data_IF_037037506263
#
_entry.id   IF_037037506263
#
_cell.length_a   1.000
_cell.length_b   1.000
_cell.length_c   1.000
_cell.angle_alpha   90.00
_cell.angle_beta   90.00
_cell.angle_gamma   90.00
#
_symmetry.space_group_name_H-M   'P 1'
#
loop_
_entity.id
_entity.type
_entity.pdbx_description
1 polymer ?
#
# COMPACT_ATOMS: atom_id res chain seq x y z
N UNK A 1 -7.80 -60.26 37.31
CA UNK A 1 -6.97 -58.69 38.07
C UNK A 1 -6.41 -58.08 37.18
N UNK A 2 -7.35 -56.69 36.09
CA UNK A 2 -6.52 -56.60 35.04
C UNK A 2 -6.22 -54.96 35.72
N UNK A 3 -4.61 -54.80 35.58
CA UNK A 3 -4.17 -53.26 35.99
C UNK A 3 -4.33 -52.35 35.01
N UNK A 4 -4.32 -51.01 35.74
CA UNK A 4 -4.93 -49.76 35.02
C UNK A 4 -3.56 -49.41 34.19
N UNK A 5 -3.92 -49.69 32.84
CA UNK A 5 -3.16 -48.60 31.72
C UNK A 5 -3.03 -46.69 31.76
N UNK A 6 -1.76 -47.37 32.09
CA UNK A 6 -1.16 -45.44 31.87
C UNK A 6 -1.12 -45.17 30.51
N UNK A 7 -1.79 -43.88 30.71
CA UNK A 7 -1.94 -43.27 29.35
C UNK A 7 -0.56 -42.06 29.14
N UNK A 8 0.54 -42.51 27.73
CA UNK A 8 1.89 -41.56 28.05
C UNK A 8 0.72 -40.60 27.33
N UNK A 9 0.91 -39.28 27.57
CA UNK A 9 0.71 -38.38 26.71
C UNK A 9 2.04 -37.59 26.07
N UNK A 10 1.68 -37.56 24.59
CA UNK A 10 2.59 -37.25 23.99
C UNK A 10 2.49 -35.62 23.61
N UNK A 11 3.49 -34.75 24.22
CA UNK A 11 3.08 -33.45 23.71
C UNK A 11 3.70 -33.40 22.94
N UNK A 12 2.85 -32.96 21.59
CA UNK A 12 3.40 -32.34 20.35
C UNK A 12 4.05 -30.66 20.76
N UNK A 13 5.13 -30.73 20.38
CA UNK A 13 5.86 -29.25 20.57
C UNK A 13 5.98 -28.79 19.14
N UNK A 14 4.90 -27.91 18.89
CA UNK A 14 5.09 -27.51 17.65
C UNK A 14 5.95 -26.13 17.30
N UNK A 15 7.07 -25.91 16.70
CA UNK A 15 8.13 -25.42 17.10
C UNK A 15 7.81 -24.48 15.65
N UNK A 16 6.92 -23.32 16.00
CA UNK A 16 6.43 -22.41 14.37
C UNK A 16 8.36 -21.62 14.34
N UNK A 17 8.75 -22.06 12.92
CA UNK A 17 9.88 -21.46 12.66
C UNK A 17 9.24 -20.47 12.42
N UNK A 18 9.42 -19.06 13.27
CA UNK A 18 9.55 -17.71 12.36
C UNK A 18 10.18 -17.56 11.44
N UNK A 19 10.18 -17.49 10.21
CA UNK A 19 10.63 -17.26 9.42
C UNK A 19 10.97 -15.86 9.15
N UNK A 20 11.96 -15.12 9.35
CA UNK A 20 11.66 -13.38 9.62
C UNK A 20 12.75 -13.37 8.56
N UNK A 21 12.34 -13.23 7.32
CA UNK A 21 12.92 -12.82 5.97
C UNK A 21 13.13 -10.97 6.17
N UNK A 22 14.61 -10.84 6.02
CA UNK A 22 15.18 -9.98 6.07
C UNK A 22 14.28 -8.70 5.26
N UNK A 23 14.10 -7.51 5.16
CA UNK A 23 13.50 -6.71 4.29
C UNK A 23 14.09 -6.60 3.21
N UNK A 24 13.86 -6.79 1.66
CA UNK A 24 14.21 -6.74 0.84
C UNK A 24 14.98 -4.64 0.74
N UNK A 25 16.32 -4.92 0.41
CA UNK A 25 17.08 -3.36 -0.15
C UNK A 25 17.01 -3.14 -1.07
N UNK A 26 17.22 -1.61 -1.27
CA UNK A 26 16.95 -1.20 -3.04
C UNK A 26 18.02 -0.23 -2.68
N UNK A 27 19.41 -0.83 -2.05
CA UNK A 27 20.42 0.24 -2.31
C UNK A 27 20.86 0.38 -3.35
N UNK A 28 21.48 1.65 -3.72
CA UNK A 28 21.81 1.87 -5.28
C UNK A 28 20.68 1.64 -6.40
N UNK A 29 19.46 1.42 -5.88
CA UNK A 29 18.89 1.61 -7.22
C UNK A 29 18.33 2.73 -7.48
N UNK A 30 18.39 3.43 -9.00
CA UNK A 30 18.33 4.96 -9.62
C UNK A 30 16.67 4.84 -10.18
N UNK A 31 16.33 5.59 -9.93
CA UNK A 31 15.18 6.16 -10.78
C UNK A 31 15.53 7.32 -11.77
N UNK A 32 15.13 7.08 -12.84
CA UNK A 32 15.02 7.88 -14.39
C UNK A 32 13.98 8.10 -14.78
N UNK A 33 13.79 9.48 -15.17
CA UNK A 33 12.62 9.72 -16.19
C UNK A 33 13.22 9.71 -16.98
N UNK A 34 12.53 9.38 -18.61
CA UNK A 34 12.48 8.79 -19.88
C UNK A 34 11.71 10.09 -20.75
N UNK A 35 12.04 10.24 -21.68
CA UNK A 35 10.96 10.82 -22.35
C UNK A 35 11.03 10.04 -23.61
N UNK A 36 9.64 9.67 -23.98
CA UNK A 36 9.38 8.89 -25.97
C UNK A 36 8.96 9.71 -26.51
N UNK A 37 10.27 9.98 -27.58
CA UNK A 37 10.15 11.11 -28.65
C UNK A 37 9.79 9.93 -30.03
N UNK A 38 10.04 9.00 -30.12
CA UNK A 38 9.67 8.40 -31.27
C UNK A 38 9.60 7.33 -31.07
N UNK A 39 8.72 6.10 -31.78
CA UNK A 39 8.45 4.98 -31.86
C UNK A 39 9.26 3.75 -31.38
N UNK A 40 10.55 3.98 -32.01
CA UNK A 40 11.67 3.41 -32.15
C UNK A 40 12.27 3.03 -30.22
N UNK A 41 11.71 4.89 -29.67
CA UNK A 41 12.35 4.54 -28.27
C UNK A 41 10.88 3.80 -26.99
N UNK A 42 9.42 3.86 -27.38
CA UNK A 42 8.75 3.39 -27.06
C UNK A 42 8.39 1.68 -27.09
N UNK A 43 8.97 1.50 -28.47
CA UNK A 43 9.42 -0.12 -28.25
C UNK A 43 10.61 -0.64 -27.54
N UNK A 44 11.37 0.47 -27.46
CA UNK A 44 12.39 -0.48 -26.97
C UNK A 44 12.62 -0.37 -25.28
N UNK A 45 11.59 0.75 -24.78
CA UNK A 45 11.03 0.49 -23.42
C UNK A 45 9.93 -0.32 -23.46
N UNK A 46 9.29 -0.54 -23.74
CA UNK A 46 8.34 -1.83 -23.76
C UNK A 46 9.07 -3.49 -23.92
N UNK A 47 9.93 -3.29 -24.32
CA UNK A 47 10.91 -4.71 -24.54
C UNK A 47 11.43 -4.75 -23.37
N UNK A 48 11.59 -4.10 -22.09
CA UNK A 48 12.14 -4.28 -21.03
C UNK A 48 11.29 -4.83 -20.13
N UNK A 49 12.15 -6.18 -19.53
CA UNK A 49 11.37 -6.84 -18.38
C UNK A 49 10.66 -6.50 -17.16
N UNK A 50 9.46 -6.39 -16.94
CA UNK A 50 9.42 -5.80 -15.78
C UNK A 50 9.21 -7.03 -14.54
N UNK A 51 9.31 -6.34 -12.86
CA UNK A 51 9.07 -7.41 -12.13
C UNK A 51 9.73 -7.39 -11.35
N UNK A 52 9.81 -8.72 -10.63
CA UNK A 52 11.01 -9.11 -9.41
C UNK A 52 12.30 -8.91 -9.94
N UNK A 53 13.45 -8.69 -9.36
CA UNK A 53 14.66 -8.58 -9.71
C UNK A 53 14.96 -7.92 -11.15
N UNK A 54 14.00 -7.03 -11.99
CA UNK A 54 14.25 -6.62 -12.92
C UNK A 54 13.88 -4.97 -12.99
N UNK A 55 13.77 -4.16 -14.25
CA UNK A 55 13.11 -2.93 -13.88
C UNK A 55 11.97 -2.87 -13.43
N UNK A 56 11.23 -1.93 -13.00
CA UNK A 56 9.95 -1.41 -12.58
C UNK A 56 9.93 0.03 -12.96
N UNK A 57 8.57 0.27 -14.03
CA UNK A 57 8.18 1.16 -14.56
C UNK A 57 7.03 1.87 -13.63
N UNK A 58 6.98 3.18 -12.87
CA UNK A 58 6.27 3.82 -12.10
C UNK A 58 4.49 4.36 -12.60
N UNK A 59 5.25 4.26 -14.02
CA UNK A 59 3.90 4.51 -15.11
C UNK A 59 3.98 3.72 -16.51
N UNK A 60 3.43 2.63 -16.83
CA UNK A 60 3.51 2.02 -18.22
C UNK A 60 3.91 2.58 -19.01
N UNK A 61 5.15 2.54 -20.37
CA UNK A 61 5.41 3.63 -21.60
C UNK A 61 4.24 2.89 -22.36
N UNK A 62 3.39 4.04 -22.65
CA UNK A 62 2.29 3.82 -23.75
C UNK A 62 1.89 4.21 -24.43
N UNK A 63 2.66 5.78 -25.30
CA UNK A 63 2.49 6.20 -25.89
C UNK A 63 3.62 7.41 -26.54
N UNK A 64 4.05 8.05 -27.51
CA UNK A 64 5.00 9.31 -27.57
C UNK A 64 4.52 10.28 -27.56
N UNK A 65 5.53 10.79 -26.77
CA UNK A 65 5.27 12.45 -25.73
C UNK A 65 5.27 11.91 -24.48
N UNK A 66 4.79 10.68 -23.75
CA UNK A 66 4.66 10.77 -22.71
C UNK A 66 6.18 10.47 -21.76
N UNK A 67 6.54 11.27 -20.42
CA UNK A 67 7.62 10.85 -19.90
C UNK A 67 7.15 9.52 -18.50
N UNK A 68 7.77 8.79 -19.16
CA UNK A 68 8.27 7.66 -17.64
C UNK A 68 9.20 7.42 -16.90
N UNK A 69 8.85 7.31 -15.81
CA UNK A 69 10.19 6.80 -14.11
C UNK A 69 10.06 5.48 -14.38
N UNK A 70 11.55 5.08 -14.41
CA UNK A 70 12.23 3.71 -14.57
C UNK A 70 12.61 3.39 -13.36
N UNK A 71 12.37 2.99 -12.45
CA UNK A 71 13.43 2.04 -11.66
C UNK A 71 14.84 1.19 -11.73
N UNK A 72 15.40 2.00 -11.80
CA UNK A 72 16.93 0.45 -12.48
C UNK A 72 17.61 -0.01 -11.27
N UNK A 73 17.49 -1.33 -11.53
CA UNK A 73 18.31 -1.94 -10.42
C UNK A 73 20.40 -1.69 -10.76
N UNK A 74 21.18 -1.42 -9.69
CA UNK A 74 22.37 -1.17 -10.20
C UNK A 74 22.93 -2.52 -10.96
N UNK A 75 22.93 -3.84 -10.97
CA UNK A 75 23.01 -4.61 -11.71
C UNK A 75 22.85 -4.70 -13.20
N UNK A 76 21.94 -4.07 -13.24
CA UNK A 76 21.15 -3.83 -15.04
C UNK A 76 22.01 -2.55 -15.23
N UNK A 77 21.99 -1.72 -14.73
CA UNK A 77 22.62 0.00 -14.65
C UNK A 77 23.42 -0.23 -16.33
N UNK A 78 24.28 -1.48 -16.78
CA UNK A 78 25.17 -1.03 -17.77
C UNK A 78 24.15 -1.60 -18.81
N UNK A 79 23.47 -2.53 -18.62
CA UNK A 79 22.18 -2.90 -20.16
C UNK A 79 20.93 -1.90 -20.65
N UNK A 80 20.89 -1.16 -19.16
CA UNK A 80 19.67 0.36 -19.76
C UNK A 80 20.41 0.94 -20.15
N UNK A 81 21.95 2.02 -19.60
CA UNK A 81 22.59 2.59 -20.61
C UNK A 81 23.24 2.59 -21.62
N UNK A 82 23.69 0.81 -22.41
CA UNK A 82 23.22 0.85 -23.42
C UNK A 82 22.16 0.90 -24.31
N UNK A 83 21.11 0.69 -23.91
CA UNK A 83 19.32 0.65 -24.33
C UNK A 83 19.50 2.26 -24.47
N UNK A 84 19.47 2.97 -23.56
CA UNK A 84 19.06 4.37 -23.75
C UNK A 84 20.11 4.64 -25.00
N UNK A 85 21.62 4.99 -24.58
CA UNK A 85 22.28 5.13 -26.11
C UNK A 85 21.92 4.74 -27.17
N UNK A 86 21.37 3.24 -27.51
CA UNK A 86 21.18 2.40 -28.73
C UNK A 86 20.23 3.52 -29.45
N UNK A 87 19.04 3.56 -28.43
CA UNK A 87 17.68 4.11 -28.86
C UNK A 87 17.81 5.94 -29.18
N UNK A 88 18.74 6.55 -28.42
CA UNK A 88 19.26 8.07 -28.50
C UNK A 88 17.96 8.52 -27.67
N UNK A 89 17.56 7.70 -26.51
CA UNK A 89 16.66 8.16 -25.42
C UNK A 89 17.61 9.37 -24.75
N UNK A 90 16.52 10.63 -24.31
CA UNK A 90 16.96 11.88 -23.52
C UNK A 90 16.70 10.94 -22.07
N UNK A 91 17.28 11.31 -20.96
CA UNK A 91 17.09 10.93 -19.74
C UNK A 91 17.82 11.53 -18.89
N UNK A 92 16.99 11.56 -17.90
CA UNK A 92 17.35 12.49 -16.34
C UNK A 92 17.21 11.84 -15.00
N UNK A 93 17.98 11.73 -14.51
CA UNK A 93 18.49 11.02 -13.04
C UNK A 93 17.17 11.74 -12.25
N UNK A 94 16.39 11.08 -11.29
CA UNK A 94 15.35 11.88 -10.64
C UNK A 94 15.88 11.24 -9.30
N UNK A 95 16.53 10.06 -9.03
CA UNK A 95 16.46 9.62 -7.51
C UNK A 95 17.74 8.58 -7.88
N UNK A 96 18.75 9.17 -6.74
CA UNK A 96 20.44 8.35 -7.20
C UNK A 96 20.26 7.07 -6.26
N UNK A 97 20.02 6.97 -5.01
CA UNK A 97 19.62 5.82 -4.18
C UNK A 97 17.93 5.64 -3.54
N UNK A 98 17.11 4.65 -4.14
CA UNK A 98 15.62 4.47 -3.81
C UNK A 98 15.68 3.89 -2.32
N UNK A 99 16.57 3.42 -1.61
CA UNK A 99 17.08 2.90 -0.55
C UNK A 99 16.87 4.46 0.66
N UNK A 100 17.88 5.58 0.52
CA UNK A 100 17.52 6.48 1.42
C UNK A 100 16.06 7.00 1.86
N UNK A 101 15.52 6.96 0.78
CA UNK A 101 13.97 7.80 0.27
C UNK A 101 13.07 6.22 1.52
N UNK A 102 13.14 5.14 1.39
CA UNK A 102 12.91 3.90 2.08
C UNK A 102 13.38 4.26 3.61
N UNK A 103 14.26 4.81 3.86
CA UNK A 103 15.13 4.42 5.41
C UNK A 103 14.55 5.95 6.07
N UNK A 104 14.48 6.49 5.24
CA UNK A 104 13.64 8.27 5.31
C UNK A 104 12.33 8.18 6.02
N UNK A 105 11.36 7.23 5.15
CA UNK A 105 9.96 7.28 5.31
C UNK A 105 10.09 5.95 6.94
N UNK A 106 10.52 5.52 7.12
CA UNK A 106 10.64 4.38 8.13
C UNK A 106 11.56 5.30 9.46
N UNK A 107 12.47 6.18 9.16
CA UNK A 107 13.22 6.80 10.28
C UNK A 107 11.73 7.49 11.03
N UNK A 108 10.76 7.97 10.77
CA UNK A 108 10.14 8.49 11.32
C UNK A 108 8.87 8.15 12.42
N UNK A 109 9.42 6.20 12.56
CA UNK A 109 8.65 5.84 13.70
C UNK A 109 8.79 4.21 13.83
N UNK A 110 9.94 4.03 14.56
CA UNK A 110 10.22 2.52 15.09
C UNK A 110 9.17 1.82 15.29
N UNK A 111 8.91 0.91 14.90
CA UNK A 111 7.57 -0.72 14.78
C UNK A 111 6.74 -0.28 16.36
N UNK A 112 8.01 -0.55 16.96
CA UNK A 112 7.62 -0.61 18.72
C UNK A 112 7.27 0.46 19.42
N UNK A 113 6.99 2.20 18.82
CA UNK A 113 6.77 3.19 19.31
C UNK A 113 5.17 3.45 18.35
N UNK A 114 5.13 2.38 17.69
CA UNK A 114 3.48 2.52 17.02
C UNK A 114 2.54 2.00 17.77
N UNK A 115 2.78 1.13 18.82
CA UNK A 115 1.55 0.35 19.73
C UNK A 115 0.97 1.06 20.67
N UNK A 116 1.48 2.35 21.14
CA UNK A 116 1.28 2.97 21.94
C UNK A 116 0.85 4.34 21.61
N UNK A 117 0.39 4.42 20.14
CA UNK A 117 -0.12 5.81 19.45
C UNK A 117 -1.47 5.80 19.21
N UNK A 118 -2.24 6.67 19.46
CA UNK A 118 -3.68 7.18 18.87
C UNK A 118 -3.42 7.31 17.62
N UNK A 119 -4.24 6.13 16.65
CA UNK A 119 -4.27 6.60 15.11
C UNK A 119 -4.76 8.09 14.98
N UNK A 120 -3.26 8.43 14.11
CA UNK A 120 -3.62 9.54 13.53
C UNK A 120 -3.02 9.36 11.96
N UNK A 121 -2.98 11.24 11.13
CA UNK A 121 -2.73 11.22 9.80
C UNK A 121 -1.25 11.82 9.52
N UNK A 122 -0.55 11.67 9.93
CA UNK A 122 0.89 11.96 9.76
C UNK A 122 2.14 10.97 9.81
N UNK A 123 1.23 9.65 9.60
CA UNK A 123 2.35 8.52 9.46
C UNK A 123 1.66 7.27 8.37
N UNK A 124 2.40 6.39 7.85
CA UNK A 124 1.51 5.09 7.11
C UNK A 124 1.87 4.19 8.47
N UNK A 125 0.45 3.84 8.34
CA UNK A 125 0.26 2.60 8.69
C UNK A 125 0.26 0.85 8.08
N UNK A 126 0.47 -0.16 8.52
CA UNK A 126 0.29 -1.48 8.00
C UNK A 126 -1.20 -2.00 8.22
N UNK A 127 -1.31 -2.71 7.53
CA UNK A 127 -2.93 -3.24 7.19
C UNK A 127 -3.53 -3.56 8.42
N UNK A 128 -2.53 -3.90 9.35
CA UNK A 128 -3.20 -4.88 11.11
C UNK A 128 -3.67 -3.10 11.75
N UNK A 129 -2.88 -2.41 12.12
CA UNK A 129 -3.05 -0.86 12.44
C UNK A 129 -4.22 -0.27 12.02
N UNK A 130 -4.41 -0.52 10.42
CA UNK A 130 -5.73 0.16 9.79
C UNK A 130 -7.26 -0.93 10.26
N UNK A 131 -6.96 -1.86 10.10
CA UNK A 131 -8.08 -2.96 10.44
C UNK A 131 -8.47 -2.86 11.62
N UNK A 132 -7.55 -2.34 12.78
CA UNK A 132 -7.59 -2.41 14.36
C UNK A 132 -8.59 -1.05 14.77
N UNK A 133 -8.36 0.06 14.06
CA UNK A 133 -8.53 1.27 13.65
C UNK A 133 -10.00 1.23 13.25
N UNK A 134 -10.13 0.51 12.36
CA UNK A 134 -11.79 0.61 11.47
C UNK A 134 -12.70 -0.08 12.47
N UNK A 135 -12.46 -1.49 13.24
CA UNK A 135 -13.10 -1.84 14.68
C UNK A 135 -13.20 -1.32 15.49
N UNK A 136 -12.48 -0.66 16.13
CA UNK A 136 -12.31 0.64 17.03
C UNK A 136 -13.53 1.85 16.41
N UNK A 137 -13.40 2.34 15.19
CA UNK A 137 -14.91 3.33 15.09
C UNK A 137 -15.83 2.86 14.97
N UNK A 138 -16.26 1.26 14.17
CA UNK A 138 -17.26 0.78 14.47
C UNK A 138 -18.07 0.05 16.05
N UNK A 139 -17.00 0.46 16.85
CA UNK A 139 -17.71 0.37 18.41
C UNK A 139 -17.92 1.68 18.79
N UNK A 140 -17.57 3.18 18.48
CA UNK A 140 -17.38 4.45 18.72
C UNK A 140 -18.89 5.06 18.04
N UNK A 141 -19.33 4.47 16.97
CA UNK A 141 -20.03 5.00 16.47
C UNK A 141 -21.01 4.38 15.72
N UNK A 142 -22.38 4.66 16.19
CA UNK A 142 -23.71 3.85 16.09
C UNK A 142 -24.32 3.85 14.42
N UNK A 143 -23.37 4.80 13.94
CA UNK A 143 -23.67 4.98 12.49
C UNK A 143 -22.73 4.36 11.62
N UNK A 144 -21.67 3.79 12.03
CA UNK A 144 -20.34 2.62 11.74
C UNK A 144 -21.01 1.05 11.75
N UNK A 145 -20.34 0.82 10.15
CA UNK A 145 -20.41 -1.09 10.07
C UNK A 145 -19.72 -1.32 9.33
N UNK A 146 -18.66 -2.05 9.29
CA UNK A 146 -17.92 -2.81 8.82
C UNK A 146 -18.06 -4.13 8.23
N UNK A 147 -17.65 -4.06 7.09
CA UNK A 147 -18.16 -4.89 5.42
C UNK A 147 -17.09 -5.77 5.78
N UNK A 148 -17.29 -7.08 6.02
CA UNK A 148 -16.15 -8.29 5.29
C UNK A 148 -17.03 -8.31 3.43
N UNK A 149 -16.30 -7.54 2.87
CA UNK A 149 -16.52 -7.62 1.66
C UNK A 149 -15.91 -9.18 1.00
N UNK A 150 -15.27 -10.12 1.47
CA UNK A 150 -14.16 -10.88 0.62
C UNK A 150 -12.93 -11.25 1.54
N UNK A 151 -12.31 -12.38 0.82
CA UNK A 151 -11.08 -12.76 1.98
C UNK A 151 -9.93 -12.47 0.27
N UNK A 152 -8.72 -11.94 0.57
CA UNK A 152 -7.67 -12.37 -0.10
C UNK A 152 -7.28 -13.57 -0.24
N UNK A 153 -6.15 -13.66 -1.27
CA UNK A 153 -5.75 -15.49 -1.57
C UNK A 153 -4.89 -15.44 -0.30
N UNK A 154 -4.22 -14.60 -0.01
CA UNK A 154 -3.67 -15.29 1.32
C UNK A 154 -4.13 -15.57 2.93
N UNK A 155 -5.52 -15.04 2.67
CA UNK A 155 -6.50 -15.92 3.57
C UNK A 155 -6.89 -14.03 4.97
N UNK A 156 -6.46 -13.01 4.46
CA UNK A 156 -6.60 -12.26 5.11
C UNK A 156 -7.92 -11.35 4.80
N UNK A 157 -8.76 -10.84 5.45
CA UNK A 157 -10.28 -10.29 5.10
C UNK A 157 -10.21 -9.21 4.68
N UNK A 158 -10.88 -8.85 3.56
CA UNK A 158 -11.09 -7.39 2.75
C UNK A 158 -12.15 -7.22 3.06
N UNK A 159 -11.95 -5.90 4.07
CA UNK A 159 -12.73 -4.67 4.89
C UNK A 159 -13.02 -4.21 4.08
N UNK A 160 -14.33 -3.17 4.29
CA UNK A 160 -14.78 -2.04 3.94
C UNK A 160 -15.21 -1.38 5.30
N UNK A 161 -15.72 0.08 5.38
CA UNK A 161 -16.53 0.51 6.37
C UNK A 161 -18.12 1.58 5.40
N UNK A 162 -19.02 1.35 5.99
CA UNK A 162 -19.90 1.63 5.70
C UNK A 162 -20.35 2.91 6.98
N UNK A 163 -20.46 4.15 6.24
CA UNK A 163 -20.75 5.36 7.16
C UNK A 163 -22.27 5.79 6.88
N UNK A 164 -23.26 5.32 8.03
CA UNK A 164 -24.57 5.53 6.95
C UNK A 164 -25.63 6.34 8.37
N UNK A 165 -25.85 7.62 8.23
CA UNK A 165 -26.64 8.14 9.76
C UNK A 165 -27.95 7.98 8.97
N UNK A 166 -28.86 8.03 7.83
CA UNK A 166 -30.12 7.25 7.54
C UNK A 166 -29.95 6.55 6.33
N UNK A 167 -30.19 5.07 7.05
CA UNK A 167 -30.47 4.00 6.35
C UNK A 167 -32.08 4.42 5.47
N UNK A 168 -31.49 3.63 4.27
CA UNK A 168 -32.74 3.76 3.37
C UNK A 168 -32.85 5.29 2.59
N UNK A 169 -32.51 5.83 2.93
CA UNK A 169 -33.10 7.29 3.01
C UNK A 169 -31.74 8.29 1.45
N UNK A 170 -31.10 8.15 1.81
CA UNK A 170 -29.55 8.77 1.31
C UNK A 170 -28.59 8.08 0.04
N UNK A 171 -28.52 8.34 -1.16
CA UNK A 171 -27.37 7.64 -1.87
C UNK A 171 -26.04 7.47 -2.05
N UNK A 172 -25.95 6.53 -2.16
CA UNK A 172 -24.86 5.96 -1.42
C UNK A 172 -23.23 6.30 -2.69
N UNK A 173 -21.95 6.36 -2.18
CA UNK A 173 -20.91 6.77 -2.78
C UNK A 173 -19.68 4.94 -2.38
N UNK A 174 -19.15 4.78 -3.50
CA UNK A 174 -18.73 3.81 -3.05
C UNK A 174 -16.59 4.44 -3.45
N UNK A 175 -16.05 4.49 -2.09
CA UNK A 175 -14.57 4.96 -2.79
C UNK A 175 -13.53 3.49 -2.19
N UNK A 176 -12.87 3.31 -3.17
CA UNK A 176 -11.59 2.37 -2.95
C UNK A 176 -10.36 3.12 -2.89
N UNK A 177 -9.76 2.46 -2.18
CA UNK A 177 -8.11 3.19 -2.13
C UNK A 177 -7.22 1.64 -2.47
N UNK A 178 -5.64 2.14 -2.15
CA UNK A 178 -4.75 0.90 -2.16
C UNK A 178 -4.79 -0.70 -3.15
N UNK A 179 -5.76 -0.76 -4.02
CA UNK A 179 -5.87 -1.39 -4.93
C UNK A 179 -4.79 -2.04 -5.56
N UNK A 180 -3.20 -1.07 -5.48
CA UNK A 180 -2.18 -0.80 -5.72
C UNK A 180 -0.96 -1.20 -4.51
N UNK A 181 -0.55 -2.06 -3.91
CA UNK A 181 0.16 -2.42 -2.48
C UNK A 181 1.51 -1.00 -2.20
N UNK A 182 1.80 -0.55 -3.82
CA UNK A 182 2.50 0.56 -3.21
C UNK A 182 2.39 1.97 -2.98
N UNK A 183 1.15 2.19 -3.32
CA UNK A 183 0.19 3.21 -3.40
C UNK A 183 0.09 4.02 -1.57
N UNK A 184 0.72 3.80 -0.78
CA UNK A 184 0.24 3.85 0.62
C UNK A 184 -0.55 4.57 0.67
N UNK A 185 -0.11 6.07 0.41
CA UNK A 185 -1.02 7.71 0.44
C UNK A 185 -2.71 7.35 -0.19
N UNK A 186 -3.10 6.84 -0.81
CA UNK A 186 -4.33 6.89 -0.98
C UNK A 186 -5.28 5.51 0.47
N UNK A 187 -4.39 4.65 1.09
CA UNK A 187 -5.02 4.53 2.41
C UNK A 187 -5.13 5.48 3.30
N UNK A 188 -4.26 5.96 3.87
CA UNK A 188 -3.90 7.06 4.33
C UNK A 188 -4.89 8.71 4.12
N UNK A 189 -4.92 8.66 2.95
CA UNK A 189 -5.98 9.58 2.53
C UNK A 189 -7.19 9.08 2.13
N UNK A 190 -7.85 7.84 2.50
CA UNK A 190 -8.97 7.27 2.54
C UNK A 190 -9.62 7.23 4.47
N UNK A 191 -8.51 6.43 5.31
CA UNK A 191 -8.48 6.74 6.35
C UNK A 191 -8.96 8.06 7.15
N UNK A 192 -8.21 9.07 6.57
CA UNK A 192 -8.47 10.81 7.10
C UNK A 192 -10.03 11.03 6.68
N UNK A 193 -10.35 11.07 5.31
CA UNK A 193 -11.67 10.94 4.53
C UNK A 193 -12.90 10.46 5.48
N UNK A 194 -12.74 9.31 6.20
CA UNK A 194 -13.53 8.51 6.87
C UNK A 194 -13.71 9.11 8.31
N UNK A 195 -13.03 10.04 8.67
CA UNK A 195 -12.52 10.63 10.37
C UNK A 195 -13.39 11.81 10.11
N UNK A 196 -12.78 12.48 8.82
CA UNK A 196 -13.56 13.98 8.27
C UNK A 196 -15.02 13.46 8.40
N UNK A 197 -15.54 12.69 7.44
CA UNK A 197 -17.13 12.48 7.83
C UNK A 197 -17.59 11.99 9.04
N UNK A 198 -16.58 11.01 9.98
CA UNK A 198 -17.33 10.79 10.99
C UNK A 198 -17.15 12.21 12.44
N UNK A 199 -16.12 12.98 12.34
CA UNK A 199 -15.80 13.87 13.08
C UNK A 199 -16.54 15.24 12.59
N UNK A 200 -16.82 15.61 11.54
CA UNK A 200 -17.42 16.85 11.05
C UNK A 200 -18.60 17.42 12.03
N UNK A 201 -18.04 18.53 12.21
CA UNK A 201 -19.00 19.44 13.13
C UNK A 201 -19.80 20.97 11.87
N UNK A 202 -20.62 21.49 13.37
CA UNK A 202 -21.26 23.01 12.34
C UNK A 202 -19.96 23.72 11.54
N UNK A 203 -18.39 23.79 12.38
CA UNK A 203 -18.16 24.61 11.71
C UNK A 203 -17.50 24.35 10.13
N UNK A 204 -17.83 23.07 10.02
CA UNK A 204 -17.65 22.75 8.39
C UNK A 204 -18.77 21.73 7.47
N UNK A 205 -19.30 23.14 7.57
CA UNK A 205 -21.29 22.94 7.17
C UNK A 205 -21.14 21.88 5.81
N UNK A 206 -20.40 21.95 4.77
CA UNK A 206 -19.77 21.18 3.69
C UNK A 206 -19.83 19.66 3.68
N UNK A 207 -18.84 19.38 4.73
CA UNK A 207 -18.42 17.69 5.09
C UNK A 207 -19.31 17.64 6.13
N UNK A 208 -19.98 18.24 6.82
CA UNK A 208 -20.96 17.81 7.71
C UNK A 208 -22.37 17.57 6.98
N UNK A 209 -22.42 18.30 5.85
CA UNK A 209 -23.48 17.85 5.12
C UNK A 209 -23.20 16.95 4.15
N UNK A 210 -22.44 16.58 3.52
CA UNK A 210 -21.76 15.35 2.96
C UNK A 210 -22.36 14.16 4.00
N UNK A 211 -21.70 13.99 5.22
CA UNK A 211 -21.86 13.02 5.67
C UNK A 211 -23.61 12.83 6.20
N UNK A 212 -24.31 13.70 6.68
CA UNK A 212 -25.58 13.55 6.68
C UNK A 212 -26.32 13.25 5.78
N UNK A 213 -26.06 13.39 4.47
CA UNK A 213 -26.85 13.51 3.04
C UNK A 213 -26.23 12.24 2.04
N UNK A 214 -25.47 11.66 2.59
CA UNK A 214 -24.81 10.36 1.88
C UNK A 214 -24.58 9.48 2.03
N UNK A 215 -24.50 8.53 1.97
CA UNK A 215 -23.93 7.38 2.37
C UNK A 215 -22.53 7.06 2.12
#
# INVERSE_FOLDING_TARGET
>A
MVGPSCPVLVRFVEVHRIISAEPYRFDDFKVFRVKIEAKEQLEALKSLKTGPNSYEYFDEPQQIGQEVDVLVPPFLQSDFDAMIRKSNIKNKLMIQNMQDLIDKERLDKPYSEQEDEEFGWTDYYDTQTIHEWLYSIEELYDEVTIIKAGTTYEGRDILGVNINRRPGQNPGIFIESQIHAREWITSASATWIINQLLTATDAQPEIKNLADNIN
#
